data_IF_156112827120
#
_entry.id   IF_156112827120
#
_cell.length_a   1.000
_cell.length_b   1.000
_cell.length_c   1.000
_cell.angle_alpha   90.00
_cell.angle_beta   90.00
_cell.angle_gamma   90.00
#
_symmetry.space_group_name_H-M   'P 1'
#
loop_
_entity.id
_entity.type
_entity.pdbx_description
1 polymer ?
#
# COMPACT_ATOMS: atom_id res chain seq x y z
N UNK A 1 6.57 6.28 6.20
CA UNK A 1 5.97 6.71 7.51
C UNK A 1 4.90 7.73 7.75
N UNK A 2 6.60 8.56 8.50
CA UNK A 2 6.32 10.06 8.93
C UNK A 2 5.15 11.10 7.80
N UNK A 3 4.98 11.05 6.50
CA UNK A 3 4.19 11.88 5.62
C UNK A 3 2.38 10.91 5.62
N UNK A 4 3.28 9.85 5.88
CA UNK A 4 1.01 8.89 5.90
C UNK A 4 0.78 9.42 7.06
N UNK A 5 1.35 9.54 8.16
CA UNK A 5 0.85 9.98 9.83
C UNK A 5 0.53 11.13 9.91
N UNK A 6 1.28 12.30 9.26
CA UNK A 6 0.81 13.76 8.89
C UNK A 6 -0.51 14.02 8.22
N UNK A 7 -0.46 12.98 6.68
CA UNK A 7 -1.27 13.16 6.05
C UNK A 7 -2.97 12.78 6.83
N UNK A 8 -2.85 11.60 7.38
CA UNK A 8 -3.88 10.71 8.07
C UNK A 8 -4.18 11.78 9.33
N UNK A 9 -3.34 12.59 10.16
CA UNK A 9 -4.05 13.12 11.33
C UNK A 9 -4.45 15.02 10.35
N UNK A 10 -3.67 15.06 9.51
CA UNK A 10 -4.64 16.44 8.67
C UNK A 10 -6.52 16.01 7.97
N UNK A 11 -5.64 15.12 7.42
CA UNK A 11 -7.55 15.08 6.14
C UNK A 11 -8.48 14.10 7.47
N UNK A 12 -8.41 13.45 8.01
CA UNK A 12 -8.81 12.56 8.96
C UNK A 12 -9.42 12.84 10.22
N UNK A 13 -8.26 13.77 10.57
CA UNK A 13 -7.81 13.81 12.22
C UNK A 13 -7.39 12.81 13.26
N UNK A 14 -6.93 11.32 12.27
CA UNK A 14 -6.49 10.29 12.85
C UNK A 14 -5.35 10.20 13.38
N UNK A 15 -4.31 9.75 14.05
CA UNK A 15 -3.23 10.18 14.65
C UNK A 15 -2.85 8.55 14.83
N UNK A 16 -1.68 8.33 15.42
CA UNK A 16 -0.54 6.71 15.28
C UNK A 16 -0.96 6.11 16.09
N UNK A 17 -1.70 6.68 17.32
CA UNK A 17 -2.30 5.53 18.53
C UNK A 17 -3.29 5.01 17.83
N UNK A 18 -4.19 5.39 16.89
CA UNK A 18 -5.65 5.19 16.35
C UNK A 18 -5.24 4.41 15.62
N UNK A 19 -4.09 4.43 14.91
CA UNK A 19 -3.63 3.42 13.42
C UNK A 19 -3.13 2.24 14.60
N UNK A 20 -2.76 2.12 15.65
CA UNK A 20 -2.43 0.95 16.18
C UNK A 20 -3.23 0.21 17.04
N UNK A 21 -4.67 0.62 17.03
CA UNK A 21 -5.96 0.38 17.76
C UNK A 21 -6.55 -0.02 16.76
N UNK A 22 -6.79 0.35 15.40
CA UNK A 22 -8.01 0.40 14.15
C UNK A 22 -7.24 -1.60 13.33
N UNK A 23 -7.91 -2.81 14.01
CA UNK A 23 -7.80 -3.71 12.99
C UNK A 23 -8.39 -3.90 12.10
N UNK A 24 -7.39 -4.47 10.60
CA UNK A 24 -7.86 -5.00 9.71
C UNK A 24 -8.46 -5.95 9.85
N UNK A 25 -9.39 -6.60 8.86
CA UNK A 25 -9.82 -7.78 9.17
C UNK A 25 -9.31 -8.62 7.32
N UNK A 26 -8.35 -9.53 7.49
CA UNK A 26 -8.40 -10.53 6.31
C UNK A 26 -8.98 -11.43 6.15
N UNK A 27 -9.80 -11.66 4.89
CA UNK A 27 -9.69 -12.55 4.89
C UNK A 27 -8.87 -13.86 2.91
N UNK A 28 -8.69 -15.26 4.33
CA UNK A 28 -7.71 -16.27 3.25
C UNK A 28 -8.44 -17.33 2.75
N UNK A 29 -9.90 -17.12 2.34
CA UNK A 29 -10.87 -17.55 1.65
C UNK A 29 -11.14 -19.40 2.81
N UNK A 30 -11.11 -19.99 1.93
CA UNK A 30 -10.61 -21.41 2.58
C UNK A 30 -9.54 -21.48 3.66
N UNK A 31 -8.46 -21.21 3.85
CA UNK A 31 -8.06 -20.86 5.35
C UNK A 31 -8.66 -19.68 6.16
N UNK A 32 -9.51 -19.86 6.36
CA UNK A 32 -10.08 -18.88 7.09
C UNK A 32 -9.69 -17.38 7.30
N UNK A 33 -10.24 -16.36 8.37
CA UNK A 33 -10.18 -15.20 8.24
C UNK A 33 -9.06 -14.61 9.71
N UNK A 34 -8.53 -13.42 9.67
CA UNK A 34 -7.53 -12.95 10.89
C UNK A 34 -7.58 -11.43 10.77
N UNK A 35 -7.64 -11.02 12.32
CA UNK A 35 -7.16 -9.65 12.35
C UNK A 35 -5.62 -9.25 12.65
N UNK A 36 -5.59 -7.73 12.18
CA UNK A 36 -4.25 -7.60 11.59
C UNK A 36 -4.36 -6.19 12.71
N UNK A 37 -3.55 -5.29 13.22
CA UNK A 37 -3.73 -3.64 13.04
C UNK A 37 -2.48 -3.00 12.27
N UNK A 38 -3.39 -2.00 12.14
CA UNK A 38 -2.87 -1.02 10.41
C UNK A 38 -0.85 -0.67 10.81
N UNK A 39 -1.33 -0.44 12.58
CA UNK A 39 0.36 -0.13 12.85
C UNK A 39 0.89 -1.49 14.32
N UNK A 40 2.01 -1.58 14.55
CA UNK A 40 2.65 -2.27 15.47
C UNK A 40 4.17 -2.05 15.56
N UNK A 41 4.56 -2.22 16.76
CA UNK A 41 5.49 -2.14 17.17
C UNK A 41 6.48 -3.25 17.09
N UNK A 42 7.49 -3.16 16.23
CA UNK A 42 8.99 -4.18 16.45
C UNK A 42 10.16 -4.20 16.58
N UNK A 43 10.63 -4.70 17.46
CA UNK A 43 12.02 -4.04 17.53
C UNK A 43 12.06 -2.56 18.19
N UNK A 44 11.37 -2.05 19.03
CA UNK A 44 11.07 -0.92 18.97
C UNK A 44 11.05 0.35 17.97
N UNK A 45 10.43 -0.28 17.02
CA UNK A 45 10.04 0.65 15.71
C UNK A 45 8.85 0.57 15.06
N UNK A 46 8.19 1.61 15.05
CA UNK A 46 6.17 1.41 14.43
C UNK A 46 6.99 0.89 13.24
N UNK A 47 5.78 -0.30 12.54
CA UNK A 47 5.80 -1.02 11.35
C UNK A 47 4.52 -0.43 10.65
N UNK A 48 4.36 -1.01 9.35
CA UNK A 48 3.06 -0.63 9.05
C UNK A 48 2.67 -1.77 8.39
N UNK A 49 1.74 -2.33 8.26
CA UNK A 49 0.68 -3.51 7.36
C UNK A 49 -0.47 -3.05 6.94
N UNK A 50 -0.71 -3.43 5.45
CA UNK A 50 -1.93 -3.44 4.46
C UNK A 50 -1.37 -4.40 3.59
N UNK A 51 -2.39 -5.13 2.97
CA UNK A 51 -2.55 -5.43 1.94
C UNK A 51 -4.01 -6.04 1.27
N UNK A 52 -4.29 -4.92 0.67
CA UNK A 52 -5.88 -4.43 0.12
C UNK A 52 -6.63 -5.36 -0.85
N UNK A 53 -5.91 -6.57 -1.37
CA UNK A 53 -6.36 -7.83 -2.17
C UNK A 53 -6.87 -9.03 -1.24
N UNK A 54 -6.68 -8.52 0.05
CA UNK A 54 -6.89 -10.09 1.20
C UNK A 54 -7.68 -9.70 2.11
N UNK A 55 -8.29 -7.91 1.88
CA UNK A 55 -9.21 -7.35 3.32
C UNK A 55 -10.00 -8.18 2.71
N UNK A 56 -11.33 -8.94 4.15
CA UNK A 56 -12.87 -8.71 4.02
C UNK A 56 -13.81 -8.24 3.46
N UNK A 57 -14.27 -8.45 2.03
CA UNK A 57 -15.37 -7.55 1.38
C UNK A 57 -16.48 -6.62 2.57
N UNK A 58 -16.67 -7.05 3.69
CA UNK A 58 -17.21 -6.05 4.90
C UNK A 58 -16.23 -5.14 5.34
N UNK A 59 -15.46 -5.10 5.36
CA UNK A 59 -14.20 -3.57 5.70
C UNK A 59 -13.91 -2.82 4.57
N UNK A 60 -13.64 -3.85 3.44
CA UNK A 60 -14.22 -2.73 2.58
C UNK A 60 -14.93 -1.84 2.09
N UNK A 61 -16.61 -2.22 2.23
CA UNK A 61 -17.63 -1.20 2.46
C UNK A 61 -17.67 -1.04 3.53
N UNK A 62 -17.23 -1.47 4.58
CA UNK A 62 -17.35 -0.59 5.99
C UNK A 62 -17.01 0.87 6.45
N UNK A 63 -18.07 1.72 6.40
CA UNK A 63 -18.79 2.92 6.87
C UNK A 63 -18.24 3.28 8.41
N UNK A 64 -16.82 3.84 8.18
CA UNK A 64 -16.26 4.67 9.58
C UNK A 64 -17.35 5.85 9.61
N UNK A 65 -17.22 6.45 11.22
CA UNK A 65 -17.67 8.21 11.08
C UNK A 65 -17.64 9.06 10.21
N UNK A 66 -17.13 8.88 9.64
CA UNK A 66 -16.73 10.00 8.30
C UNK A 66 -17.53 9.61 6.63
N UNK A 67 -17.92 8.73 6.91
CA UNK A 67 -18.64 8.62 5.70
C UNK A 67 -17.79 7.22 4.72
N UNK A 68 -16.34 7.06 5.36
CA UNK A 68 -15.80 6.10 4.49
C UNK A 68 -15.16 5.19 5.13
N UNK A 69 -14.79 4.16 4.26
CA UNK A 69 -14.06 2.72 5.15
C UNK A 69 -12.65 2.84 5.28
N UNK A 70 -12.29 2.25 6.37
CA UNK A 70 -11.01 2.18 6.67
C UNK A 70 -9.68 1.96 5.52
N UNK A 71 -10.10 1.32 5.05
CA UNK A 71 -9.79 0.96 3.28
C UNK A 71 -9.62 2.23 2.57
N UNK A 72 -10.70 2.81 2.42
CA UNK A 72 -10.60 4.08 1.41
C UNK A 72 -9.76 4.92 2.10
N UNK A 73 -10.30 5.59 2.94
CA UNK A 73 -9.36 6.30 4.00
C UNK A 73 -7.91 6.09 3.72
N UNK A 74 -7.22 4.83 4.22
CA UNK A 74 -6.00 4.41 3.77
C UNK A 74 -5.48 4.64 2.84
N UNK A 75 -6.32 3.79 1.69
CA UNK A 75 -6.33 3.84 0.38
C UNK A 75 -5.86 5.97 -0.54
N UNK A 76 -7.12 6.54 0.20
CA UNK A 76 -6.81 8.03 -0.10
C UNK A 76 -5.29 8.91 0.62
N UNK A 77 -5.00 8.20 2.00
CA UNK A 77 -3.57 9.20 1.92
C UNK A 77 -2.34 8.52 1.64
N UNK A 78 -2.89 6.83 1.45
CA UNK A 78 -1.14 6.45 0.36
C UNK A 78 -0.99 7.01 -1.12
N UNK A 79 -2.41 7.75 -1.69
CA UNK A 79 -2.51 8.23 -3.03
C UNK A 79 -1.63 9.68 -3.02
N UNK A 80 -2.04 10.52 -1.81
CA UNK A 80 -1.47 11.67 -1.50
C UNK A 80 0.17 11.46 -1.20
N UNK A 81 0.74 10.56 -0.73
CA UNK A 81 2.14 10.42 -0.13
C UNK A 81 2.66 9.28 -0.81
N UNK A 82 1.75 8.93 -2.37
CA UNK A 82 2.50 7.95 -3.02
C UNK A 82 3.77 8.50 -4.52
N UNK A 83 4.53 7.32 -4.91
CA UNK A 83 5.97 7.44 -5.45
C UNK A 83 5.04 7.26 -6.95
N UNK A 84 5.77 6.07 -7.93
CA UNK A 84 6.39 4.67 -7.50
C UNK A 84 8.21 5.55 -7.70
N UNK A 85 8.69 4.35 -8.77
CA UNK A 85 10.06 4.62 -8.90
C UNK A 85 10.46 3.47 -10.31
N UNK A 86 10.77 4.81 -11.17
CA UNK A 86 11.46 4.18 -12.17
C UNK A 86 12.69 3.05 -11.85
N UNK A 87 12.84 2.24 -12.77
CA UNK A 87 13.89 1.22 -12.28
C UNK A 87 14.53 0.68 -14.38
N UNK A 88 15.85 0.90 -14.52
CA UNK A 88 16.22 0.52 -15.76
C UNK A 88 16.92 -0.71 -15.67
N UNK A 89 17.21 -1.08 -16.98
CA UNK A 89 18.65 -2.08 -17.14
C UNK A 89 19.52 -2.65 -16.02
N UNK A 90 19.65 -2.63 -15.18
CA UNK A 90 20.41 -2.59 -14.24
C UNK A 90 20.46 -2.35 -12.93
N UNK A 91 19.45 -0.97 -12.69
CA UNK A 91 18.84 -1.07 -11.19
C UNK A 91 18.65 -2.19 -10.61
N UNK A 92 19.20 -1.81 -8.99
CA UNK A 92 19.02 -2.32 -7.81
C UNK A 92 17.92 -2.07 -6.77
N UNK A 93 16.54 -1.95 -7.10
CA UNK A 93 16.05 -1.05 -5.66
C UNK A 93 15.84 -2.26 -4.76
N UNK A 94 15.76 -2.15 -3.10
CA UNK A 94 15.99 -2.64 -2.03
C UNK A 94 14.77 -2.07 -0.93
N UNK A 95 13.79 -2.21 -0.83
CA UNK A 95 12.89 -1.78 -0.15
C UNK A 95 12.66 -2.80 1.04
N UNK A 96 12.37 -1.61 2.49
CA UNK A 96 12.07 -2.13 3.84
C UNK A 96 10.58 -2.63 3.81
N UNK A 97 10.20 -3.39 4.01
CA UNK A 97 8.80 -4.03 3.57
C UNK A 97 7.93 -3.92 4.76
N UNK A 98 8.77 -3.38 6.01
CA UNK A 98 8.10 -3.08 7.39
C UNK A 98 7.58 -1.34 7.17
N UNK A 99 8.26 -0.74 6.42
CA UNK A 99 7.66 0.64 6.64
C UNK A 99 7.26 1.33 4.98
N UNK A 100 7.05 0.60 3.92
CA UNK A 100 6.87 0.68 2.70
C UNK A 100 6.17 0.02 2.47
N UNK A 101 5.00 0.43 1.58
CA UNK A 101 4.10 -0.16 0.80
C UNK A 101 4.77 0.04 -0.45
N UNK A 102 4.72 -1.06 -1.56
CA UNK A 102 5.21 -1.00 -3.39
C UNK A 102 4.07 -1.40 -3.90
N UNK A 103 3.58 -0.58 -5.25
CA UNK A 103 2.90 -1.30 -6.01
C UNK A 103 3.26 -1.21 -7.59
N UNK A 104 2.92 -1.90 -8.71
CA UNK A 104 3.16 -1.65 -9.94
C UNK A 104 2.34 -0.60 -10.59
N UNK A 105 2.05 -0.23 -11.36
CA UNK A 105 1.34 0.24 -12.27
C UNK A 105 1.25 -0.28 -13.17
N UNK A 106 -0.20 -0.11 -14.03
CA UNK A 106 -0.42 -1.04 -14.92
C UNK A 106 0.51 -0.74 -16.59
N UNK A 107 1.00 -2.05 -17.58
CA UNK A 107 2.04 -1.83 -18.52
C UNK A 107 1.66 -2.87 -19.39
N UNK A 108 1.95 -2.04 -20.61
CA UNK A 108 1.68 -2.91 -22.04
C UNK A 108 3.27 -3.74 -22.13
N UNK A 109 3.23 -4.70 -22.81
CA UNK A 109 3.93 -5.62 -22.60
C UNK A 109 3.96 -6.45 -24.05
N UNK A 110 4.96 -6.27 -25.04
CA UNK A 110 5.21 -6.52 -26.21
C UNK A 110 6.03 -7.87 -26.67
N UNK A 111 5.79 -8.80 -27.21
CA UNK A 111 6.60 -9.78 -27.59
C UNK A 111 7.82 -9.65 -29.45
N UNK A 112 8.73 -9.27 -29.01
CA UNK A 112 9.53 -9.41 -30.27
C UNK A 112 10.27 -10.70 -30.51
N UNK A 113 8.88 -11.24 -31.15
CA UNK A 113 8.67 -12.32 -32.01
C UNK A 113 9.98 -13.49 -32.36
N UNK A 114 10.42 -12.51 -33.32
CA UNK A 114 12.20 -12.84 -34.44
C UNK A 114 13.05 -12.53 -32.84
N UNK A 115 13.51 -12.16 -31.74
CA UNK A 115 14.13 -11.79 -31.31
C UNK A 115 14.23 -12.92 -30.07
N UNK A 116 12.78 -13.91 -29.88
CA UNK A 116 12.72 -14.27 -28.53
C UNK A 116 11.99 -13.70 -27.39
N UNK A 117 12.18 -11.78 -27.38
CA UNK A 117 12.93 -11.03 -26.18
C UNK A 117 10.94 -10.36 -25.96
N UNK A 118 10.85 -10.09 -24.54
CA UNK A 118 9.85 -9.72 -24.46
C UNK A 118 10.33 -7.76 -24.31
N UNK A 119 9.23 -7.15 -24.43
CA UNK A 119 9.90 -5.57 -24.27
C UNK A 119 8.11 -4.97 -23.57
N UNK A 120 8.84 -4.06 -22.44
CA UNK A 120 7.97 -3.51 -21.92
C UNK A 120 8.61 -2.35 -23.02
N UNK A 121 7.58 -0.91 -22.72
CA UNK A 121 7.37 0.21 -23.27
C UNK A 121 8.26 0.92 -21.98
N UNK A 122 9.14 2.22 -22.32
CA UNK A 122 9.94 2.69 -21.38
C UNK A 122 8.51 3.28 -20.37
N UNK A 123 9.08 2.98 -18.81
CA UNK A 123 7.92 3.31 -17.83
C UNK A 123 7.82 4.60 -17.84
N UNK A 124 6.59 5.42 -17.72
CA UNK A 124 6.07 6.67 -17.67
C UNK A 124 5.25 6.36 -15.99
N UNK A 125 6.35 5.43 -15.12
CA UNK A 125 6.40 5.23 -13.55
C UNK A 125 5.89 6.92 -13.04
N UNK A 126 5.36 7.15 -12.45
CA UNK A 126 5.14 8.21 -11.00
C UNK A 126 5.57 8.17 -10.22
N UNK A 127 6.42 9.29 -9.85
CA UNK A 127 7.75 9.32 -8.76
C UNK A 127 7.64 10.05 -7.66
N UNK A 128 8.75 9.16 -7.14
CA UNK A 128 8.80 9.43 -6.11
C UNK A 128 9.72 10.67 -4.92
N UNK A 129 9.08 11.12 -4.35
CA UNK A 129 10.09 11.02 -3.07
C UNK A 129 9.44 10.74 -1.44
N UNK A 130 10.39 10.31 0.02
CA UNK A 130 9.51 9.90 0.57
C UNK A 130 10.33 10.86 2.15
#
# INVERSE_FOLDING_TARGET
>A
MRPFLERMKQIFGVGEQELKEYRLLYDLAERGSFEQPILADLDGKVIFRFQERLLAKEQAQGISALGLSTAAMLHTVMMEVMFDICLDSGDLLIVANHNTLHRRGECSIEFAGETGKWRAREMATIRFNL
#
